data_IF_336957652611
#
_entry.id   IF_336957652611
#
_cell.length_a   1.000
_cell.length_b   1.000
_cell.length_c   1.000
_cell.angle_alpha   90.00
_cell.angle_beta   90.00
_cell.angle_gamma   90.00
#
_symmetry.space_group_name_H-M   'P 1'
#
loop_
_entity.id
_entity.type
_entity.pdbx_description
1 polymer ?
#
# COMPACT_ATOMS: atom_id res chain seq x y z
N UNK A 1 18.02 -4.38 5.67
CA UNK A 1 16.98 -5.10 4.59
C UNK A 1 16.41 -6.00 4.61
N UNK A 2 16.65 -6.66 6.07
CA UNK A 2 14.89 -7.76 6.52
C UNK A 2 14.02 -6.92 6.97
N UNK A 3 14.24 -5.93 7.48
CA UNK A 3 12.71 -4.67 8.63
C UNK A 3 11.50 -4.44 7.58
N UNK A 4 11.73 -3.94 6.64
CA UNK A 4 10.90 -3.64 5.58
C UNK A 4 10.14 -4.93 4.69
N UNK A 5 10.29 -5.73 4.87
CA UNK A 5 9.69 -6.84 4.16
C UNK A 5 8.69 -7.32 5.04
N UNK A 6 8.80 -7.35 6.67
CA UNK A 6 7.95 -7.72 7.61
C UNK A 6 6.17 -7.12 7.46
N UNK A 7 6.37 -6.32 6.87
CA UNK A 7 5.30 -5.39 6.74
C UNK A 7 4.53 -5.87 5.51
N UNK A 8 4.87 -6.41 4.36
CA UNK A 8 4.55 -7.36 3.28
C UNK A 8 3.74 -8.43 3.86
N UNK A 9 2.73 -9.00 2.68
CA UNK A 9 2.27 -10.42 3.07
C UNK A 9 3.49 -11.26 1.89
N UNK A 10 3.50 -12.30 2.74
CA UNK A 10 4.34 -13.34 2.00
C UNK A 10 4.57 -13.68 0.78
N UNK A 11 3.25 -13.87 -0.18
CA UNK A 11 2.99 -13.49 -1.54
C UNK A 11 3.68 -12.19 -2.47
N UNK A 12 3.46 -10.99 -1.43
CA UNK A 12 3.69 -9.74 -2.20
C UNK A 12 5.33 -10.00 -1.99
N UNK A 13 5.99 -10.15 -1.14
CA UNK A 13 7.51 -10.31 -0.65
C UNK A 13 8.18 -11.02 -1.69
N UNK A 14 7.82 -12.22 -2.12
CA UNK A 14 7.92 -13.52 -3.21
C UNK A 14 8.07 -13.12 -4.46
N UNK A 15 6.48 -12.06 -5.07
CA UNK A 15 6.64 -11.78 -6.21
C UNK A 15 7.78 -10.41 -6.25
N UNK A 16 7.83 -9.68 -5.58
CA UNK A 16 8.68 -8.50 -5.54
C UNK A 16 10.24 -8.81 -5.78
N UNK A 17 10.60 -9.99 -5.12
CA UNK A 17 11.67 -10.55 -4.82
C UNK A 17 11.86 -11.32 -6.20
N UNK A 18 11.00 -11.89 -7.08
CA UNK A 18 10.79 -12.46 -8.33
C UNK A 18 11.25 -11.49 -9.40
N UNK A 19 11.01 -10.51 -9.18
CA UNK A 19 10.21 -8.96 -10.37
C UNK A 19 11.80 -8.69 -10.06
N UNK A 20 12.80 -8.74 -8.88
CA UNK A 20 14.04 -7.68 -9.16
C UNK A 20 14.94 -8.92 -9.68
N UNK A 21 14.79 -9.80 -9.45
CA UNK A 21 15.45 -10.91 -10.20
C UNK A 21 15.54 -11.07 -11.50
N UNK A 22 14.23 -11.24 -12.12
CA UNK A 22 14.18 -10.71 -13.80
C UNK A 22 15.05 -9.49 -13.83
N UNK A 23 14.38 -8.66 -13.57
CA UNK A 23 14.74 -6.91 -13.75
C UNK A 23 16.56 -7.31 -14.07
N UNK A 24 17.24 -7.74 -12.75
CA UNK A 24 18.29 -7.99 -12.75
C UNK A 24 18.96 -8.67 -14.20
N UNK A 25 18.37 -9.47 -14.18
CA UNK A 25 18.67 -10.57 -15.57
C UNK A 25 18.63 -9.76 -16.66
N UNK A 26 17.25 -9.36 -16.87
CA UNK A 26 17.13 -8.13 -17.95
C UNK A 26 18.20 -6.91 -18.09
N UNK A 27 18.47 -6.37 -17.24
CA UNK A 27 19.72 -5.50 -17.11
C UNK A 27 21.62 -5.89 -17.24
N UNK A 28 21.31 -7.10 -17.03
CA UNK A 28 22.86 -7.76 -17.35
C UNK A 28 22.59 -8.68 -18.65
N UNK A 29 21.41 -7.96 -19.13
CA UNK A 29 21.41 -8.51 -21.13
C UNK A 29 21.39 -9.87 -20.90
N UNK A 30 20.81 -10.52 -19.87
CA UNK A 30 20.79 -12.21 -19.54
C UNK A 30 19.92 -12.85 -20.33
N UNK A 31 18.38 -11.83 -20.30
CA UNK A 31 17.05 -11.97 -20.71
C UNK A 31 16.79 -10.76 -21.45
N UNK A 32 16.29 -10.90 -22.78
CA UNK A 32 15.63 -9.70 -23.07
C UNK A 32 14.28 -9.02 -22.24
N UNK A 33 13.88 -8.13 -22.51
CA UNK A 33 12.75 -7.04 -21.48
C UNK A 33 11.56 -8.26 -21.98
N UNK A 34 11.08 -8.75 -23.39
CA UNK A 34 9.81 -9.39 -23.14
C UNK A 34 9.86 -10.73 -22.92
N UNK A 35 10.99 -11.50 -22.18
CA UNK A 35 11.21 -12.59 -21.79
C UNK A 35 10.89 -12.48 -20.38
N UNK A 36 11.55 -11.36 -20.16
CA UNK A 36 11.00 -11.06 -18.58
C UNK A 36 9.75 -10.84 -18.15
N UNK A 37 8.91 -10.19 -19.29
CA UNK A 37 7.55 -10.06 -18.72
C UNK A 37 6.60 -11.25 -18.68
N UNK A 38 6.92 -12.46 -20.41
CA UNK A 38 6.42 -13.45 -19.80
C UNK A 38 6.76 -14.06 -18.88
N UNK A 39 8.12 -14.33 -18.51
CA UNK A 39 8.26 -15.23 -17.21
C UNK A 39 7.54 -14.20 -15.90
N UNK A 40 7.68 -13.14 -16.08
CA UNK A 40 6.50 -12.63 -14.86
C UNK A 40 5.20 -12.73 -14.59
N UNK A 41 4.39 -13.50 -15.95
CA UNK A 41 3.06 -13.51 -16.85
C UNK A 41 2.38 -11.80 -16.68
N UNK A 42 3.26 -11.00 -17.23
CA UNK A 42 2.74 -9.66 -17.21
C UNK A 42 2.70 -9.23 -18.89
N UNK A 43 2.11 -8.10 -18.73
CA UNK A 43 2.67 -7.37 -20.26
C UNK A 43 3.77 -6.70 -20.90
N UNK A 44 4.59 -6.93 -21.92
CA UNK A 44 5.22 -6.25 -21.95
C UNK A 44 5.58 -4.51 -21.85
N UNK A 45 4.40 -4.14 -22.08
CA UNK A 45 3.85 -2.37 -21.52
C UNK A 45 4.48 -2.31 -20.28
N UNK A 46 4.04 -3.33 -19.59
CA UNK A 46 3.96 -3.60 -17.34
C UNK A 46 5.68 -3.26 -17.51
N UNK A 47 6.38 -4.71 -18.05
CA UNK A 47 7.71 -4.33 -18.14
C UNK A 47 8.81 -3.52 -18.07
N UNK A 48 8.39 -2.49 -19.18
CA UNK A 48 8.78 -1.46 -19.84
C UNK A 48 8.81 0.36 -18.68
N UNK A 49 7.95 -0.08 -18.26
CA UNK A 49 7.05 0.93 -17.20
C UNK A 49 7.91 0.64 -15.53
N UNK A 50 7.78 -0.70 -15.59
CA UNK A 50 9.25 -1.00 -14.56
C UNK A 50 10.75 -1.24 -14.48
N UNK A 51 11.29 -1.24 -16.26
CA UNK A 51 12.04 -0.89 -16.44
C UNK A 51 12.15 0.69 -15.85
N UNK A 52 11.66 1.92 -16.41
CA UNK A 52 11.60 2.95 -16.34
C UNK A 52 11.95 3.37 -14.87
N UNK A 53 11.02 3.02 -14.23
CA UNK A 53 11.15 3.24 -12.73
C UNK A 53 12.30 2.52 -12.16
N UNK A 54 12.88 1.58 -12.37
CA UNK A 54 14.13 0.62 -11.78
C UNK A 54 15.44 1.76 -12.46
N UNK A 55 15.17 2.21 -13.47
CA UNK A 55 16.36 3.39 -13.65
C UNK A 55 15.81 4.81 -13.10
N UNK A 56 14.63 5.03 -13.01
CA UNK A 56 14.72 6.45 -12.11
C UNK A 56 14.64 6.81 -10.67
N UNK A 57 14.44 5.17 -9.78
CA UNK A 57 14.38 5.45 -8.34
C UNK A 57 15.00 4.16 -8.13
N UNK A 58 15.76 3.14 -8.67
CA UNK A 58 16.02 1.73 -8.18
C UNK A 58 14.97 0.81 -7.79
N UNK A 59 15.85 0.16 -6.81
CA UNK A 59 15.01 -1.02 -5.81
C UNK A 59 13.93 -0.05 -5.59
N UNK A 60 13.42 0.98 -4.82
CA UNK A 60 12.63 1.77 -4.10
C UNK A 60 11.39 2.07 -5.57
N UNK A 61 11.37 2.06 -6.77
CA UNK A 61 10.89 2.50 -7.83
C UNK A 61 9.82 0.99 -8.22
N UNK A 62 10.23 -0.30 -7.39
CA UNK A 62 9.61 -1.59 -7.54
C UNK A 62 8.65 -1.67 -6.99
N UNK A 63 8.88 -1.10 -5.20
CA UNK A 63 7.75 -0.88 -4.15
C UNK A 63 6.21 -0.55 -4.88
N UNK A 64 5.07 -1.45 -4.15
CA UNK A 64 3.72 -0.73 -4.48
C UNK A 64 3.80 0.34 -3.72
N UNK A 65 3.48 1.84 -4.21
CA UNK A 65 3.67 2.63 -3.25
C UNK A 65 2.04 3.33 -3.14
N UNK A 66 1.12 2.30 -3.15
CA UNK A 66 -0.59 2.43 -2.54
C UNK A 66 -0.35 1.79 -1.40
N UNK A 67 0.76 1.08 -0.58
CA UNK A 67 1.21 0.05 0.78
C UNK A 67 2.08 0.75 1.22
N UNK A 68 1.42 1.18 2.40
CA UNK A 68 2.59 2.60 3.04
C UNK A 68 2.88 3.55 3.02
N UNK A 69 2.15 4.60 2.32
CA UNK A 69 1.08 5.69 2.59
C UNK A 69 -0.54 5.45 2.70
N UNK A 70 -0.55 6.21 3.81
CA UNK A 70 -2.23 6.26 4.33
C UNK A 70 -2.62 6.78 3.15
N UNK A 71 -4.01 6.47 2.94
CA UNK A 71 -4.84 7.69 1.77
C UNK A 71 -4.91 8.77 2.45
N UNK A 72 -4.74 9.46 1.20
CA UNK A 72 -4.67 10.91 1.50
C UNK A 72 -6.52 11.03 2.43
N UNK A 73 -7.55 10.49 1.98
CA UNK A 73 -8.70 10.63 2.83
C UNK A 73 -8.81 9.89 3.57
N UNK A 74 -8.20 9.42 4.58
CA UNK A 74 -7.75 9.07 6.11
C UNK A 74 -7.37 9.95 6.90
N UNK A 75 -8.29 10.03 7.92
CA UNK A 75 -8.48 11.22 8.88
C UNK A 75 -6.97 10.92 9.74
N UNK A 76 -6.39 12.52 10.60
CA UNK A 76 -5.30 12.42 10.68
C UNK A 76 -5.48 11.31 12.31
N UNK A 77 -4.12 10.83 12.55
CA UNK A 77 -3.87 9.66 13.60
C UNK A 77 -4.48 9.91 15.27
N UNK A 78 -4.44 11.28 15.11
CA UNK A 78 -4.94 11.81 16.64
C UNK A 78 -6.24 11.86 16.43
N UNK A 79 -7.11 12.18 15.57
CA UNK A 79 -8.77 12.35 15.56
C UNK A 79 -8.81 10.99 15.50
N UNK A 80 -8.76 9.79 14.81
CA UNK A 80 -8.39 8.45 14.83
C UNK A 80 -8.35 8.34 16.37
N UNK A 81 -7.63 8.28 17.29
CA UNK A 81 -7.01 7.94 18.62
C UNK A 81 -8.45 8.58 19.43
N UNK A 82 -8.54 9.85 19.44
CA UNK A 82 -9.76 10.18 19.73
C UNK A 82 -11.29 9.39 20.00
N UNK A 83 -11.52 9.69 18.48
CA UNK A 83 -12.63 8.32 18.47
C UNK A 83 -12.48 7.24 19.32
N UNK A 84 -11.58 6.23 18.99
CA UNK A 84 -11.23 5.09 20.09
C UNK A 84 -11.37 5.49 21.11
N UNK A 85 -10.83 6.42 21.94
CA UNK A 85 -10.61 6.63 23.36
C UNK A 85 -12.39 7.04 23.89
N UNK A 86 -13.21 7.41 22.93
CA UNK A 86 -14.48 8.31 23.10
C UNK A 86 -15.53 6.91 23.21
N UNK A 87 -15.41 5.71 22.28
CA UNK A 87 -15.81 4.55 21.90
C UNK A 87 -15.71 3.86 23.21
N UNK A 88 -14.29 3.61 23.44
CA UNK A 88 -14.02 2.72 24.88
C UNK A 88 -14.49 3.20 26.19
N UNK A 89 -14.14 4.18 26.48
CA UNK A 89 -14.55 5.01 27.33
C UNK A 89 -15.77 5.58 27.81
N UNK A 90 -16.47 5.83 26.64
CA UNK A 90 -18.19 6.47 26.97
C UNK A 90 -19.04 5.67 26.25
N UNK A 91 -19.06 4.81 25.28
CA UNK A 91 -19.63 4.32 24.45
C UNK A 91 -19.80 2.66 24.13
N UNK A 92 -19.25 2.02 25.58
CA UNK A 92 -18.18 0.86 25.35
C UNK A 92 -19.92 -0.35 24.87
N UNK A 93 -20.76 -0.01 25.30
CA UNK A 93 -21.93 -0.79 25.43
C UNK A 93 -22.46 -0.58 24.00
N UNK A 94 -22.25 0.22 22.68
CA UNK A 94 -22.73 0.66 21.80
C UNK A 94 -22.35 -0.45 20.74
N UNK A 95 -22.80 -0.54 19.70
CA UNK A 95 -22.49 -1.34 18.51
C UNK A 95 -22.12 -0.06 17.59
N UNK A 96 -20.69 -0.57 16.83
CA UNK A 96 -20.06 0.46 15.78
C UNK A 96 -21.12 1.36 15.15
N UNK A 97 -21.98 1.18 14.47
CA UNK A 97 -23.65 1.55 14.00
C UNK A 97 -23.60 2.48 14.55
N UNK A 98 -24.16 1.79 16.04
CA UNK A 98 -25.18 3.02 16.35
C UNK A 98 -24.43 4.42 17.27
N UNK A 99 -22.48 3.88 17.64
CA UNK A 99 -21.45 4.81 18.22
C UNK A 99 -21.97 5.71 16.78
N UNK A 100 -21.49 5.55 16.05
CA UNK A 100 -21.57 6.61 14.31
C UNK A 100 -22.50 7.34 13.89
N UNK A 101 -23.86 6.76 14.28
CA UNK A 101 -24.88 7.64 14.64
C UNK A 101 -24.94 8.42 15.73
N UNK A 102 -25.01 8.16 16.85
CA UNK A 102 -25.09 9.46 17.80
C UNK A 102 -23.95 9.99 17.66
N UNK A 103 -22.63 9.90 17.18
CA UNK A 103 -21.47 10.94 16.97
C UNK A 103 -22.06 11.77 16.14
N UNK A 104 -22.61 11.98 15.28
CA UNK A 104 -23.49 12.77 13.77
C UNK A 104 -24.42 13.41 14.91
N UNK A 105 -25.43 13.37 15.45
CA UNK A 105 -25.96 13.97 16.15
C UNK A 105 -25.54 14.75 17.29
N UNK A 106 -24.35 15.20 17.85
CA UNK A 106 -24.05 15.51 18.59
C UNK A 106 -22.84 16.68 18.38
N UNK A 107 -22.68 16.81 16.90
CA UNK A 107 -22.20 17.85 15.85
C UNK A 107 -22.91 19.12 15.61
N UNK A 108 -22.84 20.13 16.23
CA UNK A 108 -23.75 20.94 15.45
C UNK A 108 -22.50 21.67 14.57
N UNK A 109 -22.68 21.84 13.72
CA UNK A 109 -22.12 22.12 12.49
C UNK A 109 -21.54 21.69 11.02
N UNK A 110 -22.14 20.75 10.01
CA UNK A 110 -22.68 21.20 8.81
C UNK A 110 -23.98 21.21 8.41
N UNK A 111 -24.18 22.45 8.20
CA UNK A 111 -25.23 23.30 6.99
C UNK A 111 -24.15 24.06 6.20
N UNK A 112 -24.12 23.71 4.67
CA UNK A 112 -23.50 24.21 3.71
C UNK A 112 -21.80 23.83 3.42
#
# INVERSE_FOLDING_TARGET
MRESMEIYPRTAAERAMKLQEVLLRATSGKIKWWQGAELMGISERQMRRWRKRYEEQGYKGLLDRRRGTPSHRRVAKAQAEEVLSLYRDRYFDLNVRHFHENRTLSQPGHAD
#
